data_IF_527071260979
#
_entry.id   IF_527071260979
#
_cell.length_a   1.000
_cell.length_b   1.000
_cell.length_c   1.000
_cell.angle_alpha   90.00
_cell.angle_beta   90.00
_cell.angle_gamma   90.00
#
_symmetry.space_group_name_H-M   'P 1'
#
loop_
_entity.id
_entity.type
_entity.pdbx_description
1 polymer ?
#
# COMPACT_ATOMS: atom_id res chain seq x y z
N UNK A 1 -30.13 38.56 -13.45
CA UNK A 1 -29.22 38.92 -12.60
C UNK A 1 -28.36 40.07 -13.01
N UNK A 2 -28.61 41.66 -12.83
CA UNK A 2 -27.72 42.57 -13.54
C UNK A 2 -26.70 42.39 -13.13
N UNK A 3 -26.37 42.14 -11.77
CA UNK A 3 -24.68 42.44 -10.76
C UNK A 3 -23.71 41.56 -11.39
N UNK A 4 -24.12 39.82 -12.28
CA UNK A 4 -23.10 39.43 -12.71
C UNK A 4 -22.21 40.04 -13.69
N UNK A 5 -22.23 40.15 -14.67
CA UNK A 5 -21.37 40.98 -16.00
C UNK A 5 -21.08 41.99 -14.88
N UNK A 6 -21.43 43.18 -14.11
CA UNK A 6 -20.48 43.91 -13.34
C UNK A 6 -19.26 43.10 -12.57
N UNK A 7 -19.58 42.38 -11.67
CA UNK A 7 -18.39 41.88 -10.79
C UNK A 7 -17.47 41.19 -11.94
N UNK A 8 -17.68 40.13 -12.59
CA UNK A 8 -17.00 39.39 -14.02
C UNK A 8 -16.08 40.82 -14.66
N UNK A 9 -16.56 41.71 -14.97
CA UNK A 9 -15.26 43.03 -15.35
C UNK A 9 -14.38 43.41 -14.55
N UNK A 10 -15.00 43.37 -13.27
CA UNK A 10 -13.92 43.85 -11.77
C UNK A 10 -13.28 42.76 -12.25
N UNK A 11 -12.96 41.40 -12.62
CA UNK A 11 -12.00 40.73 -12.59
C UNK A 11 -10.79 40.62 -12.88
N UNK A 12 -11.10 41.94 -14.23
CA UNK A 12 -9.94 42.04 -15.37
C UNK A 12 -9.35 43.43 -14.71
N UNK A 13 -7.90 43.85 -14.77
CA UNK A 13 -7.16 45.06 -14.51
C UNK A 13 -7.66 46.31 -13.43
N UNK A 14 -8.40 45.68 -12.52
CA UNK A 14 -8.93 45.94 -11.34
C UNK A 14 -7.67 45.85 -10.35
N UNK A 15 -7.35 47.10 -8.96
CA UNK A 15 -6.58 47.07 -8.25
C UNK A 15 -7.06 45.79 -7.81
N UNK A 16 -6.14 45.66 -6.90
CA UNK A 16 -6.09 44.06 -5.93
C UNK A 16 -7.25 44.32 -4.58
N UNK A 17 -7.80 45.14 -4.27
CA UNK A 17 -8.94 45.52 -3.24
C UNK A 17 -10.67 45.29 -4.12
N UNK A 18 -10.69 45.83 -5.39
CA UNK A 18 -11.23 45.93 -5.93
C UNK A 18 -11.49 44.45 -6.27
N UNK A 19 -11.01 43.71 -7.29
CA UNK A 19 -10.85 42.34 -7.88
C UNK A 19 -10.87 41.43 -6.47
N UNK A 20 -10.75 41.80 -5.47
CA UNK A 20 -10.73 40.55 -3.84
C UNK A 20 -12.19 40.56 -3.65
N UNK A 21 -12.86 42.39 -4.29
CA UNK A 21 -14.38 42.17 -3.31
C UNK A 21 -14.83 41.96 -4.42
N UNK A 22 -14.68 42.02 -5.65
CA UNK A 22 -15.72 41.10 -7.04
C UNK A 22 -15.76 39.54 -6.53
N UNK A 23 -14.20 39.04 -6.27
CA UNK A 23 -14.75 37.62 -5.82
C UNK A 23 -15.40 37.32 -4.83
N UNK A 24 -15.52 37.97 -3.52
CA UNK A 24 -16.10 37.50 -2.71
C UNK A 24 -17.71 37.79 -3.12
N UNK A 25 -18.00 39.19 -3.60
CA UNK A 25 -19.78 39.05 -4.41
C UNK A 25 -20.17 38.04 -5.57
N UNK A 26 -19.10 37.43 -6.28
CA UNK A 26 -19.34 36.46 -7.18
C UNK A 26 -19.33 35.04 -6.04
N UNK A 27 -18.75 34.89 -5.04
CA UNK A 27 -18.90 33.65 -4.23
C UNK A 27 -19.92 33.83 -3.61
N UNK A 28 -20.64 34.97 -3.33
CA UNK A 28 -21.83 35.05 -2.21
C UNK A 28 -23.36 34.89 -3.98
N UNK A 29 -23.14 35.05 -4.94
CA UNK A 29 -23.93 35.03 -6.12
C UNK A 29 -23.77 33.76 -6.45
N UNK A 30 -22.60 32.85 -6.38
CA UNK A 30 -22.67 31.46 -6.12
C UNK A 30 -23.44 30.70 -4.94
N UNK A 31 -23.51 30.71 -4.47
CA UNK A 31 -24.02 30.15 -2.79
C UNK A 31 -25.30 30.66 -3.01
N UNK A 32 -25.71 31.23 -2.86
CA UNK A 32 -27.57 31.77 -3.67
C UNK A 32 -28.56 30.80 -4.58
N UNK A 33 -27.70 30.19 -5.83
CA UNK A 33 -27.77 29.17 -6.54
C UNK A 33 -28.88 29.38 -7.47
N UNK A 34 -28.46 30.69 -7.55
CA UNK A 34 -29.87 31.44 -8.69
C UNK A 34 -29.33 31.75 -10.08
N UNK A 35 -28.29 31.05 -9.94
CA UNK A 35 -27.48 31.46 -11.94
C UNK A 35 -27.95 30.25 -12.24
N UNK A 36 -28.53 30.82 -13.56
CA UNK A 36 -28.74 29.20 -14.73
C UNK A 36 -27.28 28.44 -15.58
N UNK A 37 -27.26 27.48 -16.01
CA UNK A 37 -26.35 26.93 -16.09
C UNK A 37 -25.07 28.04 -17.29
N UNK A 38 -25.44 28.69 -18.24
CA UNK A 38 -24.92 29.36 -18.83
C UNK A 38 -24.12 30.23 -17.98
N UNK A 39 -25.12 31.36 -16.94
CA UNK A 39 -24.21 32.00 -16.60
C UNK A 39 -22.92 31.79 -15.56
N UNK A 40 -23.79 30.34 -14.63
CA UNK A 40 -22.63 29.17 -14.23
C UNK A 40 -21.04 29.03 -14.44
N UNK A 41 -21.61 28.92 -16.56
CA UNK A 41 -20.45 28.76 -16.93
C UNK A 41 -19.69 29.75 -17.34
N UNK A 42 -20.37 30.68 -17.70
CA UNK A 42 -19.10 32.51 -17.75
C UNK A 42 -18.50 32.37 -16.47
N UNK A 43 -19.02 32.44 -15.57
CA UNK A 43 -18.67 32.41 -14.04
C UNK A 43 -17.36 31.63 -14.31
N UNK A 44 -17.54 30.21 -14.10
CA UNK A 44 -16.50 29.36 -13.91
C UNK A 44 -15.36 29.54 -15.04
N UNK A 45 -15.31 30.02 -16.01
CA UNK A 45 -14.75 30.46 -16.99
C UNK A 45 -14.00 31.59 -16.51
N UNK A 46 -14.35 32.70 -16.08
CA UNK A 46 -14.15 34.19 -16.02
C UNK A 46 -12.67 33.40 -14.43
N UNK A 47 -13.30 32.90 -14.02
CA UNK A 47 -12.81 32.65 -12.66
C UNK A 47 -10.93 31.58 -12.70
N UNK A 48 -11.05 30.98 -13.90
CA UNK A 48 -9.99 30.02 -14.44
C UNK A 48 -9.00 31.32 -14.16
N UNK A 49 -9.05 32.22 -14.91
CA UNK A 49 -7.59 33.15 -14.76
C UNK A 49 -7.37 33.43 -13.33
N UNK A 50 -8.13 33.42 -12.01
CA UNK A 50 -8.01 33.70 -10.82
C UNK A 50 -7.03 32.99 -10.14
N UNK A 51 -7.02 32.06 -10.92
CA UNK A 51 -5.55 30.75 -10.49
C UNK A 51 -4.50 31.10 -10.48
N UNK A 52 -4.05 32.59 -11.23
CA UNK A 52 -2.80 33.38 -11.54
C UNK A 52 -3.00 34.34 -11.13
N UNK A 53 -4.15 35.27 -10.17
CA UNK A 53 -4.09 35.97 -9.35
C UNK A 53 -2.70 36.43 -8.44
N UNK A 54 -2.24 37.63 -8.55
CA UNK A 54 -1.31 37.68 -7.66
C UNK A 54 -1.37 37.91 -6.08
N UNK A 55 -3.02 37.83 -5.83
CA UNK A 55 -3.21 37.73 -4.34
C UNK A 55 -3.49 36.62 -4.36
N UNK A 56 -3.03 36.33 -3.53
CA UNK A 56 -3.30 34.82 -2.52
C UNK A 56 -5.13 34.41 -2.16
N UNK A 57 -5.44 35.30 -1.91
CA UNK A 57 -7.07 35.11 -1.15
C UNK A 57 -7.72 35.31 -2.76
N UNK A 58 -7.95 36.30 -3.55
CA UNK A 58 -8.53 35.97 -4.80
C UNK A 58 -8.15 34.52 -5.82
N UNK A 59 -7.11 33.76 -5.69
CA UNK A 59 -6.87 32.50 -6.49
C UNK A 59 -7.85 31.98 -5.15
N UNK A 60 -7.81 31.62 -3.57
CA UNK A 60 -8.26 31.25 -3.09
C UNK A 60 -10.46 31.00 -3.86
N UNK A 61 -10.31 32.11 -3.63
CA UNK A 61 -12.33 32.13 -3.77
C UNK A 61 -12.18 31.76 -5.31
N UNK A 62 -11.41 32.35 -5.73
CA UNK A 62 -11.73 31.73 -7.74
C UNK A 62 -11.86 29.72 -7.95
N UNK A 63 -10.91 29.62 -6.87
CA UNK A 63 -10.68 27.84 -6.90
C UNK A 63 -11.62 27.20 -6.12
N UNK A 64 -12.49 27.82 -5.37
CA UNK A 64 -13.92 27.80 -4.85
C UNK A 64 -14.74 28.02 -5.61
N UNK A 65 -15.29 28.99 -6.16
CA UNK A 65 -16.33 28.75 -7.10
C UNK A 65 -16.17 28.06 -8.17
N UNK A 66 -15.08 27.82 -9.11
CA UNK A 66 -14.71 26.81 -9.73
C UNK A 66 -15.02 25.31 -9.01
N UNK A 67 -15.02 25.41 -8.07
CA UNK A 67 -15.45 23.67 -7.38
C UNK A 67 -16.93 23.78 -7.16
N UNK A 68 -18.04 24.70 -6.64
CA UNK A 68 -18.98 24.89 -6.52
C UNK A 68 -19.77 24.74 -7.54
N UNK A 69 -19.54 25.20 -8.63
CA UNK A 69 -20.04 25.20 -9.88
C UNK A 69 -19.54 23.55 -11.12
N UNK A 70 -18.43 23.60 -10.76
CA UNK A 70 -18.24 22.68 -11.99
C UNK A 70 -19.30 21.15 -11.97
N UNK A 71 -19.66 20.93 -10.57
CA UNK A 71 -20.90 19.89 -10.42
C UNK A 71 -22.10 20.00 -11.26
N UNK A 72 -22.32 21.45 -11.52
CA UNK A 72 -23.41 21.20 -12.21
C UNK A 72 -23.46 21.46 -13.81
N UNK A 73 -22.04 21.69 -14.32
CA UNK A 73 -21.98 21.72 -15.50
C UNK A 73 -21.70 20.80 -16.96
N UNK A 74 -21.88 20.69 -17.78
CA UNK A 74 -21.12 19.48 -18.70
C UNK A 74 -19.93 19.03 -18.53
N UNK A 75 -19.48 17.86 -18.99
CA UNK A 75 -18.32 17.52 -19.17
C UNK A 75 -17.34 17.81 -19.54
N UNK A 76 -18.15 18.71 -20.66
CA UNK A 76 -17.12 19.62 -21.17
C UNK A 76 -15.94 20.79 -21.23
N UNK A 77 -16.91 21.12 -19.88
CA UNK A 77 -15.72 21.64 -18.72
C UNK A 77 -14.43 21.60 -18.29
N UNK A 78 -13.93 20.15 -18.26
CA UNK A 78 -13.05 19.67 -18.02
C UNK A 78 -11.73 20.23 -18.93
N UNK A 79 -12.09 20.53 -20.24
CA UNK A 79 -11.02 20.98 -21.23
C UNK A 79 -10.55 22.22 -20.75
N UNK A 80 -11.42 23.04 -19.61
CA UNK A 80 -10.76 24.12 -19.45
C UNK A 80 -10.16 23.67 -18.08
N UNK A 81 -10.89 23.49 -16.72
CA UNK A 81 -10.05 23.03 -15.74
C UNK A 81 -9.31 22.63 -15.33
N UNK A 82 -9.24 21.31 -16.16
CA UNK A 82 -8.01 20.26 -15.65
C UNK A 82 -6.89 20.91 -16.20
N UNK A 83 -6.65 21.31 -17.43
CA UNK A 83 -5.38 22.47 -18.02
C UNK A 83 -4.65 23.35 -16.83
N UNK A 84 -6.04 24.31 -16.57
CA UNK A 84 -5.61 25.25 -15.49
C UNK A 84 -5.10 24.92 -14.33
N UNK A 85 -5.18 23.87 -13.03
CA UNK A 85 -5.29 23.16 -11.97
C UNK A 85 -3.74 22.70 -12.27
N UNK A 86 -3.46 21.76 -13.85
CA UNK A 86 -1.98 20.72 -14.18
C UNK A 86 -1.35 21.86 -14.36
N UNK A 87 -1.61 23.44 -15.33
CA UNK A 87 -0.16 24.18 -15.34
C UNK A 87 -0.05 25.21 -13.76
N UNK A 88 -1.31 24.86 -12.99
CA UNK A 88 -0.62 25.55 -11.60
C UNK A 88 0.38 24.60 -11.06
N UNK A 89 -0.39 23.34 -10.47
CA UNK A 89 0.08 22.34 -9.80
C UNK A 89 1.06 21.14 -10.09
N UNK A 90 0.87 20.96 -11.69
CA UNK A 90 2.09 19.79 -12.16
C UNK A 90 2.77 20.03 -12.78
N UNK A 91 2.96 21.21 -12.85
CA UNK A 91 4.19 21.74 -13.50
C UNK A 91 5.90 22.20 -12.59
N UNK A 92 6.84 21.91 -12.45
CA UNK A 92 7.83 21.42 -12.33
C UNK A 92 8.99 22.74 -12.46
N UNK A 93 9.60 23.53 -12.03
CA UNK A 93 8.71 24.06 -10.45
C UNK A 93 7.69 24.28 -10.33
N UNK A 94 6.97 23.75 -9.00
CA UNK A 94 5.39 24.33 -9.13
C UNK A 94 5.60 25.60 -8.91
N UNK A 95 4.44 26.62 -9.66
CA UNK A 95 4.03 27.98 -9.45
C UNK A 95 2.94 27.91 -8.48
N UNK A 96 2.07 27.26 -7.89
CA UNK A 96 1.88 27.66 -6.53
C UNK A 96 2.25 27.43 -5.13
N UNK A 97 2.98 28.66 -4.89
CA UNK A 97 3.36 28.63 -3.60
C UNK A 97 2.41 28.42 -1.94
N UNK A 98 1.13 28.75 -2.13
CA UNK A 98 0.96 28.14 -1.12
C UNK A 98 0.28 26.82 -0.93
N UNK A 99 0.54 26.19 0.08
CA UNK A 99 0.40 24.98 0.18
C UNK A 99 -1.03 24.32 0.66
N UNK A 100 -2.01 25.35 1.22
CA UNK A 100 -3.29 25.45 1.28
C UNK A 100 -3.91 25.65 -0.33
N UNK A 101 -3.73 26.27 -1.00
CA UNK A 101 -4.19 26.43 -2.70
C UNK A 101 -3.32 25.41 -3.25
N UNK A 102 -2.25 24.50 -3.32
CA UNK A 102 -2.54 23.70 -4.07
C UNK A 102 -2.74 22.60 -3.84
N UNK A 103 -3.80 22.25 -2.20
CA UNK A 103 -4.82 21.06 -1.74
C UNK A 103 -6.06 21.53 -2.54
N UNK A 104 -6.36 22.79 -2.09
CA UNK A 104 -7.69 23.46 -2.73
C UNK A 104 -7.46 22.97 -4.44
N UNK A 105 -6.43 23.48 -5.37
CA UNK A 105 -6.39 22.37 -6.50
C UNK A 105 -6.58 21.16 -6.64
N UNK A 106 -6.05 20.94 -5.88
CA UNK A 106 -5.68 18.86 -5.94
C UNK A 106 -7.19 18.36 -6.52
N UNK A 107 -7.81 19.20 -5.29
CA UNK A 107 -9.33 18.71 -4.55
C UNK A 107 -10.36 18.90 -5.57
N UNK A 108 -9.85 20.56 -6.20
CA UNK A 108 -10.72 20.12 -7.30
C UNK A 108 -10.28 19.54 -8.24
N UNK A 109 -9.25 18.79 -8.59
CA UNK A 109 -9.20 17.99 -9.59
C UNK A 109 -10.22 16.71 -9.43
N UNK A 110 -9.99 16.65 -7.98
CA UNK A 110 -10.50 15.24 -7.32
C UNK A 110 -11.93 15.45 -7.71
N UNK A 111 -12.60 16.59 -7.25
CA UNK A 111 -14.19 17.17 -7.88
C UNK A 111 -14.47 16.98 -9.17
N UNK A 112 -13.52 17.14 -10.12
CA UNK A 112 -13.51 17.04 -11.97
C UNK A 112 -13.59 15.23 -12.37
N UNK A 113 -12.70 14.47 -11.33
CA UNK A 113 -12.94 12.74 -11.21
C UNK A 113 -14.12 12.43 -10.47
N UNK A 114 -14.96 12.81 -9.45
CA UNK A 114 -15.87 12.42 -9.38
C UNK A 114 -17.40 12.78 -9.91
N UNK A 115 -17.53 14.00 -10.08
CA UNK A 115 -18.48 14.50 -11.21
C UNK A 115 -18.60 13.48 -12.53
N UNK A 116 -17.49 13.68 -13.16
CA UNK A 116 -17.50 13.21 -14.59
C UNK A 116 -16.50 11.73 -14.77
N UNK A 117 -16.64 10.54 -14.00
CA UNK A 117 -15.99 9.80 -13.72
C UNK A 117 -16.20 8.65 -15.29
N UNK A 118 -16.87 8.66 -16.20
CA UNK A 118 -16.78 8.10 -16.95
C UNK A 118 -16.59 8.86 -18.62
N UNK A 119 -16.23 10.06 -18.16
CA UNK A 119 -15.34 11.26 -19.02
C UNK A 119 -14.13 11.23 -18.65
N UNK A 120 -13.26 10.56 -17.88
CA UNK A 120 -11.95 11.19 -17.26
C UNK A 120 -10.88 9.69 -18.37
N UNK A 121 -11.75 8.39 -18.84
CA UNK A 121 -10.41 7.59 -19.58
C UNK A 121 -10.84 8.17 -21.02
N UNK A 122 -12.44 8.62 -21.24
CA UNK A 122 -12.55 8.35 -22.91
C UNK A 122 -12.24 9.46 -23.78
N UNK A 123 -11.64 10.36 -22.80
CA UNK A 123 -11.45 11.81 -23.26
C UNK A 123 -9.88 12.23 -22.94
N UNK A 124 -9.01 10.82 -22.82
CA UNK A 124 -7.80 11.12 -22.35
C UNK A 124 -7.00 11.91 -21.47
N UNK A 125 -7.80 11.82 -20.44
CA UNK A 125 -7.36 12.89 -19.20
C UNK A 125 -6.26 11.81 -18.31
N UNK A 126 -6.13 10.92 -18.66
CA UNK A 126 -5.17 10.15 -17.59
C UNK A 126 -3.82 10.75 -17.66
N UNK A 127 -3.13 11.69 -19.00
CA UNK A 127 -1.37 11.75 -18.61
C UNK A 127 -1.66 12.96 -18.06
N UNK A 128 -3.05 13.68 -17.32
CA UNK A 128 -2.99 15.34 -16.64
C UNK A 128 -2.98 14.76 -15.71
N UNK A 129 -3.82 13.33 -14.88
CA UNK A 129 -3.98 12.58 -13.71
C UNK A 129 -2.16 12.37 -13.47
N UNK A 130 -1.62 12.21 -14.15
CA UNK A 130 -0.37 11.47 -13.94
C UNK A 130 0.51 12.40 -13.38
N UNK A 131 0.59 13.03 -14.31
CA UNK A 131 1.63 14.50 -14.04
C UNK A 131 1.21 15.09 -12.95
N UNK A 132 -0.09 15.89 -12.78
CA UNK A 132 -0.58 15.75 -11.29
C UNK A 132 0.01 15.65 -9.57
N UNK A 133 -0.88 14.10 -9.79
CA UNK A 133 -0.15 13.23 -9.09
C UNK A 133 0.93 13.12 -8.38
N UNK A 134 2.09 12.87 -9.66
CA UNK A 134 3.36 12.39 -9.15
C UNK A 134 3.65 13.66 -8.46
N UNK A 135 3.62 15.08 -8.55
CA UNK A 135 4.09 16.14 -8.49
C UNK A 135 3.40 16.26 -7.01
N UNK A 136 2.49 16.13 -6.80
CA UNK A 136 1.58 16.29 -5.42
C UNK A 136 1.96 15.34 -3.99
N UNK A 137 2.36 14.23 -5.21
CA UNK A 137 2.60 12.93 -4.09
C UNK A 137 4.04 13.40 -3.75
N UNK A 138 5.01 14.00 -4.49
CA UNK A 138 6.18 14.77 -4.43
C UNK A 138 6.40 15.58 -3.61
N UNK A 139 5.50 16.41 -3.24
CA UNK A 139 5.26 17.51 -2.36
C UNK A 139 5.86 17.54 -0.99
N UNK A 140 6.57 18.32 -0.32
CA UNK A 140 6.55 18.72 0.88
C UNK A 140 5.42 18.51 2.25
N UNK A 141 4.19 18.95 1.61
CA UNK A 141 2.43 19.10 2.62
C UNK A 141 2.48 18.08 2.26
N UNK A 142 2.45 17.52 3.97
CA UNK A 142 1.58 16.45 4.32
C UNK A 142 -0.18 15.82 3.90
N UNK A 143 -0.64 17.00 3.64
CA UNK A 143 -2.34 16.83 3.51
C UNK A 143 -1.94 16.97 1.96
N UNK A 144 -1.20 17.37 1.35
CA UNK A 144 -1.64 17.12 0.12
C UNK A 144 -1.13 15.78 -0.49
N UNK A 145 -0.19 14.89 0.10
CA UNK A 145 0.45 13.69 -0.53
C UNK A 145 -0.69 12.69 -0.14
N UNK A 146 -1.30 13.25 1.13
CA UNK A 146 -2.51 11.75 1.77
C UNK A 146 -3.71 12.13 0.63
N UNK A 147 -4.12 13.79 0.58
CA UNK A 147 -5.36 13.49 -0.65
C UNK A 147 -4.75 13.56 -2.01
N UNK A 148 -3.81 13.18 -2.58
CA UNK A 148 -2.95 12.47 -3.91
C UNK A 148 -2.72 11.41 -3.56
N UNK A 149 -2.55 10.71 -2.87
CA UNK A 149 -2.66 8.95 -2.28
C UNK A 149 -3.84 8.32 -2.21
N UNK A 150 -5.38 9.32 -1.96
CA UNK A 150 -6.64 9.31 -2.05
C UNK A 150 -7.05 9.24 -3.57
N UNK A 151 -6.66 10.28 -4.26
CA UNK A 151 -7.01 10.45 -5.33
C UNK A 151 -6.31 9.63 -6.41
N UNK A 152 -5.20 8.80 -6.41
CA UNK A 152 -4.87 7.87 -6.84
C UNK A 152 -5.51 6.56 -6.95
N UNK A 153 -5.81 6.38 -5.53
CA UNK A 153 -6.67 5.17 -5.35
C UNK A 153 -8.35 5.42 -6.21
N UNK A 154 -8.83 6.12 -6.27
CA UNK A 154 -9.75 6.69 -7.29
C UNK A 154 -9.77 6.47 -8.34
N UNK A 155 -8.82 6.74 -8.97
CA UNK A 155 -8.62 6.96 -10.62
C UNK A 155 -8.07 5.63 -10.79
N UNK A 156 -8.02 4.88 -9.73
CA UNK A 156 -7.49 3.16 -10.17
C UNK A 156 -9.26 2.70 -10.11
N UNK A 157 -9.84 2.55 -9.33
CA UNK A 157 -11.53 2.53 -9.59
C UNK A 157 -12.04 2.63 -10.64
N UNK A 158 -11.88 4.32 -10.52
CA UNK A 158 -13.03 4.79 -11.88
C UNK A 158 -12.43 4.04 -13.40
N UNK A 159 -11.09 3.88 -13.75
CA UNK A 159 -10.39 4.34 -14.66
C UNK A 159 -9.49 2.46 -14.98
N UNK A 160 -9.97 1.45 -14.26
CA UNK A 160 -8.71 0.73 -14.15
C UNK A 160 -8.11 0.30 -15.21
N UNK A 161 -8.64 0.40 -16.65
CA UNK A 161 -7.97 -0.17 -17.82
C UNK A 161 -6.52 0.73 -18.44
N UNK A 162 -7.07 2.05 -17.99
CA UNK A 162 -5.77 3.21 -19.00
C UNK A 162 -4.90 3.59 -17.44
N UNK A 163 -5.22 3.46 -16.60
CA UNK A 163 -4.39 3.75 -15.27
C UNK A 163 -3.17 2.63 -14.88
N UNK A 164 -3.06 1.52 -15.83
CA UNK A 164 -2.20 0.70 -16.15
C UNK A 164 -1.02 1.20 -16.49
N UNK A 165 -1.32 1.99 -17.23
CA UNK A 165 -0.08 2.71 -18.28
C UNK A 165 0.86 3.70 -17.19
N UNK A 166 -0.12 4.35 -16.35
CA UNK A 166 0.79 5.04 -15.73
C UNK A 166 0.73 4.65 -14.14
N UNK A 167 0.56 3.40 -14.08
CA UNK A 167 0.49 2.84 -12.71
C UNK A 167 1.96 3.12 -11.80
N UNK A 168 2.34 2.06 -12.67
CA UNK A 168 4.17 2.36 -12.29
C UNK A 168 4.75 3.55 -11.96
N UNK A 169 5.28 4.68 -13.06
CA UNK A 169 5.50 6.00 -12.52
C UNK A 169 4.43 5.90 -11.23
N UNK A 170 3.48 6.06 -10.76
CA UNK A 170 3.02 6.92 -9.60
C UNK A 170 3.24 5.79 -8.74
N UNK A 171 3.30 4.43 -8.60
CA UNK A 171 4.00 3.87 -7.64
C UNK A 171 5.94 3.96 -7.47
N UNK A 172 6.30 4.93 -8.06
CA UNK A 172 7.73 4.77 -8.20
C UNK A 172 7.98 6.27 -7.34
N UNK A 173 7.05 7.35 -7.31
CA UNK A 173 6.84 8.24 -6.68
C UNK A 173 6.12 7.94 -5.28
N UNK A 174 5.55 7.18 -5.05
CA UNK A 174 4.70 6.41 -4.14
C UNK A 174 5.52 6.22 -2.55
N UNK A 175 6.78 5.38 -3.53
CA UNK A 175 7.69 4.93 -2.60
C UNK A 175 8.38 5.98 -1.87
N UNK A 176 8.65 6.85 -2.02
CA UNK A 176 9.01 8.14 -1.65
C UNK A 176 8.28 8.48 -0.09
N UNK A 177 6.97 7.89 -0.24
CA UNK A 177 5.83 8.51 1.38
C UNK A 177 5.69 7.43 1.94
N UNK A 178 6.40 5.81 1.86
CA UNK A 178 6.59 4.89 2.45
C UNK A 178 6.71 5.17 4.32
N UNK A 179 7.87 5.50 3.96
CA UNK A 179 8.64 5.69 4.88
C UNK A 179 8.62 7.21 5.91
N UNK A 180 7.55 7.97 5.83
CA UNK A 180 7.34 9.18 6.12
C UNK A 180 6.88 9.29 7.57
N UNK A 181 7.22 10.44 8.18
CA UNK A 181 7.50 10.79 9.61
C UNK A 181 6.01 10.17 9.79
N UNK A 182 5.17 10.84 9.75
CA UNK A 182 3.47 10.81 10.04
C UNK A 182 3.12 9.46 9.19
N UNK A 183 2.43 8.75 10.20
CA UNK A 183 1.99 7.59 10.16
C UNK A 183 0.52 7.35 9.29
N UNK A 184 0.00 8.55 9.10
CA UNK A 184 -1.13 8.67 8.12
C UNK A 184 -0.78 8.98 6.98
N UNK A 185 0.36 9.32 6.61
CA UNK A 185 1.05 9.48 5.33
C UNK A 185 1.63 7.84 5.02
N UNK A 186 2.16 7.20 5.67
CA UNK A 186 2.44 6.23 5.63
C UNK A 186 1.23 5.07 5.22
N UNK A 187 0.00 4.98 5.47
CA UNK A 187 -1.20 4.75 5.61
C UNK A 187 -1.91 4.52 4.48
N UNK A 188 -2.16 5.91 3.37
CA UNK A 188 -2.50 6.22 2.29
C UNK A 188 -1.38 6.04 1.47
N UNK A 189 -0.47 6.15 1.69
CA UNK A 189 1.02 5.29 0.41
C UNK A 189 1.21 4.32 0.59
N UNK A 190 0.96 2.87 1.78
CA UNK A 190 1.10 1.71 1.45
C UNK A 190 -0.95 1.26 0.95
N UNK A 191 -1.60 2.16 0.83
CA UNK A 191 -2.72 1.84 0.36
C UNK A 191 -2.98 2.34 -1.20
N UNK A 192 -2.23 3.04 -1.35
CA UNK A 192 -2.02 3.75 -2.67
C UNK A 192 -1.44 2.47 -3.28
N UNK A 193 0.49 2.47 -3.02
CA UNK A 193 0.77 1.43 -3.74
C UNK A 193 0.09 -0.26 -3.98
N UNK A 194 -1.16 -0.62 -2.99
CA UNK A 194 -1.67 -2.16 -3.14
C UNK A 194 -2.25 -1.97 -4.75
N UNK A 195 -3.06 -0.90 -4.19
CA UNK A 195 -3.70 -0.04 -5.42
C UNK A 195 -3.25 -0.58 -7.02
N UNK A 196 -2.49 0.43 -7.21
CA UNK A 196 -1.38 0.35 -8.32
C UNK A 196 -0.89 -1.14 -8.60
N UNK A 197 -0.50 -1.58 -7.47
CA UNK A 197 0.08 -3.35 -7.91
C UNK A 197 -0.93 -3.80 -8.49
N UNK A 198 -2.06 -4.31 -8.02
CA UNK A 198 -3.32 -4.47 -8.40
C UNK A 198 -4.15 -4.03 -10.27
N UNK A 199 -3.41 -2.86 -10.19
CA UNK A 199 -3.71 -2.20 -11.32
C UNK A 199 -2.48 -2.35 -12.17
N UNK A 200 -1.14 -3.00 -12.57
CA UNK A 200 -0.38 -3.20 -13.52
C UNK A 200 1.15 -2.57 -12.92
N UNK A 201 1.28 -2.87 -11.83
CA UNK A 201 2.33 -1.83 -10.96
C UNK A 201 3.41 -3.17 -10.46
N UNK A 202 3.11 -4.26 -10.48
CA UNK A 202 3.38 -5.52 -10.08
C UNK A 202 5.16 -5.45 -10.02
N UNK A 203 5.53 -4.88 -11.03
CA UNK A 203 7.08 -4.25 -11.61
C UNK A 203 7.89 -3.82 -10.10
N UNK A 204 7.34 -2.95 -9.06
CA UNK A 204 8.01 -2.15 -8.77
C UNK A 204 8.30 -3.00 -7.04
N UNK A 205 7.48 -4.20 -6.90
CA UNK A 205 8.07 -5.28 -6.29
C UNK A 205 9.56 -6.53 -6.79
N UNK A 206 10.41 -5.97 -8.08
CA UNK A 206 11.25 -6.41 -8.35
C UNK A 206 12.03 -5.53 -8.29
N UNK A 207 12.72 -5.65 -7.16
CA UNK A 207 13.89 -5.00 -6.11
C UNK A 207 14.94 -4.76 -7.29
N UNK A 208 15.43 -3.90 -8.00
CA UNK A 208 16.70 -3.57 -8.51
C UNK A 208 17.95 -4.19 -7.95
N UNK A 209 19.01 -4.67 -8.82
CA UNK A 209 20.23 -5.05 -8.34
C UNK A 209 21.20 -4.10 -7.51
N UNK A 210 21.16 -3.09 -8.44
CA UNK A 210 21.65 -1.84 -8.41
C UNK A 210 20.57 -0.85 -7.24
N UNK A 211 19.96 -1.03 -6.59
CA UNK A 211 19.10 -0.48 -5.69
C UNK A 211 19.81 -0.34 -4.34
N UNK A 212 19.54 0.33 -3.18
CA UNK A 212 20.55 0.24 -2.04
C UNK A 212 19.63 -0.77 -0.97
N UNK A 213 19.93 -1.68 -0.12
CA UNK A 213 18.99 -2.73 0.46
C UNK A 213 17.99 -1.87 0.90
N UNK A 214 18.74 -0.28 1.73
CA UNK A 214 17.37 0.32 2.92
C UNK A 214 16.86 0.83 1.47
N UNK A 215 16.54 0.86 0.22
CA UNK A 215 15.05 1.84 -0.78
C UNK A 215 14.99 0.51 -1.31
N UNK A 216 14.79 -0.68 -1.08
CA UNK A 216 14.03 -1.74 -1.87
C UNK A 216 13.12 -2.05 -1.10
N UNK A 217 11.68 -2.11 -1.96
CA UNK A 217 10.35 -2.80 -1.44
C UNK A 217 10.40 -3.27 -0.50
N UNK A 218 11.39 -4.39 -0.89
CA UNK A 218 10.97 -5.33 0.35
C UNK A 218 11.61 -5.37 1.48
N UNK A 219 13.04 -4.89 1.63
CA UNK A 219 13.00 -3.59 3.13
C UNK A 219 12.06 -2.51 3.39
N UNK A 220 11.40 -1.83 2.59
CA UNK A 220 10.54 -0.78 2.96
C UNK A 220 9.14 -1.88 3.47
N UNK A 221 8.58 -3.04 3.31
CA UNK A 221 7.42 -3.72 3.67
C UNK A 221 7.93 -4.37 5.03
N UNK A 222 9.28 -4.70 4.72
CA UNK A 222 10.08 -5.12 6.16
C UNK A 222 9.74 -4.24 7.51
N UNK A 223 10.32 -3.02 7.17
CA UNK A 223 9.66 -1.82 7.98
C UNK A 223 8.14 -1.30 8.58
N UNK A 224 7.49 -1.04 7.60
CA UNK A 224 6.39 -1.24 7.71
C UNK A 224 5.46 -2.18 8.36
N UNK A 225 5.76 -3.40 8.07
CA UNK A 225 5.06 -4.46 9.09
C UNK A 225 5.70 -5.14 10.70
N UNK A 226 6.47 -3.69 10.98
CA UNK A 226 6.82 -3.40 12.07
C UNK A 226 6.52 -2.18 12.73
N UNK A 227 5.74 -1.54 11.95
CA UNK A 227 5.51 0.04 12.15
C UNK A 227 4.62 -0.31 13.95
N UNK A 228 4.66 0.67 14.57
CA UNK A 228 4.21 1.03 16.05
C UNK A 228 2.78 1.25 15.72
N UNK A 229 2.08 2.02 14.78
CA UNK A 229 0.93 1.96 14.50
C UNK A 229 0.08 0.66 13.60
N UNK A 230 -1.04 0.17 14.54
CA UNK A 230 -1.97 -0.94 14.26
C UNK A 230 -2.34 -0.18 12.24
N UNK A 231 -2.87 0.45 11.89
CA UNK A 231 -3.07 1.21 10.54
C UNK A 231 -2.43 0.81 9.43
N UNK A 232 -0.93 1.01 10.04
CA UNK A 232 0.08 0.98 8.79
C UNK A 232 0.08 -0.19 8.93
N UNK A 233 0.10 -1.30 9.72
CA UNK A 233 0.20 -3.04 9.40
C UNK A 233 -0.65 -2.99 8.92
N UNK A 234 -1.73 -3.01 9.52
CA UNK A 234 -3.38 -3.56 8.59
C UNK A 234 -3.14 -3.36 6.94
N UNK A 235 -2.70 -2.07 6.97
CA UNK A 235 -2.53 -1.90 5.71
C UNK A 235 -1.29 -2.65 4.85
N UNK A 236 -0.48 -3.34 5.13
CA UNK A 236 0.80 -3.83 4.83
C UNK A 236 -0.10 -5.22 4.50
N UNK A 237 -0.61 -5.74 5.18
CA UNK A 237 -1.57 -7.01 4.90
C UNK A 237 -2.29 -6.69 3.70
N UNK A 238 -3.20 -5.78 3.87
CA UNK A 238 -4.03 -5.62 2.42
C UNK A 238 -2.93 -5.66 1.19
N UNK A 239 -1.57 -4.67 1.15
CA UNK A 239 -0.87 -4.57 0.29
C UNK A 239 -0.42 -6.07 -0.61
N UNK A 240 -0.20 -6.75 0.92
CA UNK A 240 0.66 -7.98 0.74
C UNK A 240 -0.49 -9.09 -0.56
N UNK A 241 -1.88 -8.74 0.45
CA UNK A 241 -3.04 -10.19 -0.33
C UNK A 241 -2.85 -9.55 -1.77
N UNK A 242 -2.99 -8.22 -2.35
CA UNK A 242 -2.61 -8.09 -3.22
C UNK A 242 -1.56 -8.59 -4.46
N UNK A 243 -0.52 -8.42 -3.91
CA UNK A 243 0.79 -8.85 -4.35
C UNK A 243 0.94 -10.22 -4.51
N UNK A 244 -0.07 -11.13 -3.76
CA UNK A 244 0.36 -12.38 -3.58
C UNK A 244 -0.93 -13.49 -4.03
N UNK A 245 -2.08 -12.16 -4.32
CA UNK A 245 -3.23 -13.23 -4.72
C UNK A 245 -3.73 -12.40 -5.98
N UNK A 246 -3.30 -11.27 -6.52
CA UNK A 246 -4.03 -10.50 -7.36
C UNK A 246 -2.79 -10.61 -8.91
N UNK A 247 -1.91 -10.59 -9.13
CA UNK A 247 -0.95 -10.69 -9.74
C UNK A 247 -0.14 -11.62 -10.45
N UNK A 248 0.08 -11.42 -11.58
CA UNK A 248 0.41 -12.78 -12.61
C UNK A 248 1.56 -13.47 -12.48
N UNK A 249 2.33 -12.20 -11.79
CA UNK A 249 4.01 -12.72 -11.43
C UNK A 249 3.96 -13.31 -10.00
N UNK A 250 2.82 -13.49 -8.87
CA UNK A 250 2.53 -14.16 -7.51
C UNK A 250 3.84 -14.71 -7.08
N UNK A 251 3.77 -16.03 -8.27
CA UNK A 251 4.50 -17.30 -7.33
C UNK A 251 6.19 -16.98 -7.17
N UNK A 252 6.55 -15.83 -8.19
CA UNK A 252 7.50 -14.89 -7.61
C UNK A 252 7.82 -14.10 -6.36
N UNK A 253 6.96 -13.60 -5.89
CA UNK A 253 6.96 -13.04 -4.90
C UNK A 253 6.27 -13.36 -3.97
N UNK A 254 6.42 -14.66 -3.82
CA UNK A 254 6.23 -15.79 -2.42
C UNK A 254 7.74 -16.08 -1.89
N UNK A 255 8.52 -15.98 -2.52
CA UNK A 255 10.08 -15.99 -1.99
C UNK A 255 10.41 -14.69 -1.19
N UNK A 256 9.96 -13.65 -1.15
CA UNK A 256 10.13 -12.40 -1.04
C UNK A 256 9.61 -11.61 -0.09
N UNK A 257 7.87 -11.67 -0.21
CA UNK A 257 7.28 -11.35 0.18
C UNK A 257 6.19 -12.29 1.90
N UNK A 258 6.52 -13.69 1.67
CA UNK A 258 5.96 -14.12 2.83
C UNK A 258 6.61 -14.37 4.18
N UNK A 259 7.90 -13.49 4.28
CA UNK A 259 8.25 -13.58 5.42
C UNK A 259 7.22 -12.21 6.26
N UNK A 260 7.18 -11.89 5.50
CA UNK A 260 6.65 -10.14 5.50
C UNK A 260 4.95 -10.75 6.42
N UNK A 261 4.43 -11.39 5.90
CA UNK A 261 2.80 -12.24 5.28
C UNK A 261 3.06 -13.08 7.30
N UNK A 262 3.90 -13.73 7.16
CA UNK A 262 4.24 -14.74 8.33
C UNK A 262 4.63 -13.74 9.76
N UNK A 263 5.05 -13.20 9.64
CA UNK A 263 5.41 -11.70 10.80
C UNK A 263 3.83 -11.27 11.20
N UNK A 264 2.76 -11.00 10.29
CA UNK A 264 1.98 -10.28 10.39
C UNK A 264 0.86 -11.21 11.33
N UNK A 265 1.02 -12.41 10.67
CA UNK A 265 0.23 -13.55 11.52
C UNK A 265 0.20 -13.82 12.93
N UNK A 266 1.48 -12.69 14.01
CA UNK A 266 2.14 -13.20 14.97
C UNK A 266 1.56 -11.76 15.73
N UNK A 267 0.56 -10.76 14.89
CA UNK A 267 0.62 -9.96 15.06
C UNK A 267 -0.18 -9.20 16.30
N UNK A 268 -0.08 -8.68 17.09
CA UNK A 268 -0.56 -8.43 18.88
C UNK A 268 -2.14 -8.25 18.90
N UNK A 269 -2.20 -7.21 17.38
CA UNK A 269 -3.65 -6.46 17.46
C UNK A 269 -4.51 -7.97 16.26
N UNK A 270 -5.83 -7.99 16.83
CA UNK A 270 -6.37 -9.46 16.16
C UNK A 270 -7.22 -9.30 14.63
N UNK A 271 -7.01 -8.19 14.38
CA UNK A 271 -7.08 -7.41 13.34
C UNK A 271 -6.47 -8.19 12.24
N UNK A 272 -5.09 -7.63 12.42
CA UNK A 272 -4.32 -7.54 11.89
C UNK A 272 -3.57 -8.92 11.62
N UNK A 273 -3.69 -10.09 12.64
CA UNK A 273 -3.36 -10.92 12.63
C UNK A 273 -4.22 -12.13 11.78
N UNK A 274 -5.53 -12.11 12.29
CA UNK A 274 -6.34 -13.19 11.73
C UNK A 274 -6.85 -12.65 10.04
N UNK A 275 -6.25 -11.11 9.47
CA UNK A 275 -6.52 -10.69 8.19
C UNK A 275 -4.90 -11.56 7.64
N UNK A 276 -3.88 -11.69 8.09
CA UNK A 276 -2.57 -12.15 7.54
C UNK A 276 -3.14 -13.73 7.39
N UNK A 277 -3.50 -14.51 8.47
CA UNK A 277 -3.80 -15.49 8.61
C UNK A 277 -4.66 -15.66 7.16
N UNK A 278 -6.06 -15.23 6.77
CA UNK A 278 -6.99 -15.22 5.85
C UNK A 278 -6.23 -15.22 4.44
N UNK A 279 -5.23 -14.38 4.36
CA UNK A 279 -4.08 -14.21 3.19
C UNK A 279 -3.36 -15.11 2.65
N UNK A 280 -3.08 -15.79 3.99
CA UNK A 280 -2.07 -16.94 3.79
C UNK A 280 -2.92 -18.66 3.41
N UNK A 281 -4.12 -18.47 3.84
CA UNK A 281 -4.53 -19.65 3.58
C UNK A 281 -5.63 -19.61 2.25
N UNK A 282 -5.76 -18.48 1.60
CA UNK A 282 -6.16 -17.82 0.10
C UNK A 282 -4.59 -18.21 -0.79
N UNK A 283 -3.59 -17.24 -0.38
CA UNK A 283 -2.21 -18.33 -0.98
C UNK A 283 -2.34 -19.10 -1.30
N UNK A 284 -2.48 -20.04 0.07
CA UNK A 284 -2.80 -21.61 0.08
C UNK A 284 -3.14 -22.28 -1.14
N UNK A 285 -4.39 -21.95 -1.08
CA UNK A 285 -5.47 -22.66 -2.07
C UNK A 285 -5.26 -22.38 -3.56
N UNK A 286 -4.79 -20.94 -3.57
CA UNK A 286 -4.58 -20.42 -5.07
C UNK A 286 -3.16 -21.00 -5.89
N UNK A 287 -2.39 -21.11 -4.45
CA UNK A 287 -1.05 -21.98 -5.23
C UNK A 287 -1.21 -23.57 -5.30
N UNK A 288 -2.42 -24.26 -4.76
CA UNK A 288 -2.48 -25.68 -5.22
C UNK A 288 -3.19 -25.81 -6.36
N UNK A 289 -4.16 -24.59 -6.76
CA UNK A 289 -4.69 -24.37 -8.19
C UNK A 289 -3.45 -24.10 -9.14
N UNK A 290 -2.81 -23.32 -9.26
CA UNK A 290 -1.62 -22.98 -9.79
C UNK A 290 -0.50 -24.55 -10.57
N UNK A 291 -0.35 -25.09 -9.18
CA UNK A 291 0.09 -26.12 -9.20
C UNK A 291 -0.49 -27.48 -9.66
N UNK A 292 -1.50 -27.42 -9.20
CA UNK A 292 -2.60 -28.27 -9.79
C UNK A 292 -2.04 -28.62 -11.23
N UNK A 293 -1.38 -29.78 -11.71
CA UNK A 293 -1.40 -30.15 -12.91
C UNK A 293 -2.62 -30.79 -13.85
N UNK A 294 -3.50 -30.42 -14.30
CA UNK A 294 -4.84 -30.75 -14.67
C UNK A 294 -4.08 -31.81 -16.28
N UNK A 295 -2.79 -31.55 -16.55
CA UNK A 295 -2.48 -33.48 -17.30
C UNK A 295 -2.03 -33.87 -16.57
N UNK A 296 -1.86 -34.37 -15.36
CA UNK A 296 -1.75 -35.32 -14.84
C UNK A 296 -2.23 -36.85 -15.05
N UNK A 297 -2.32 -37.61 -15.85
CA UNK A 297 -2.12 -38.67 -16.28
C UNK A 297 -2.24 -39.52 -14.68
N UNK A 298 -3.19 -40.15 -13.94
CA UNK A 298 -2.91 -40.55 -12.56
C UNK A 298 -2.58 -41.95 -12.71
N UNK A 299 -2.19 -42.66 -13.84
CA UNK A 299 -1.50 -43.53 -13.97
C UNK A 299 -0.20 -43.62 -14.09
N UNK A 300 0.16 -42.20 -14.24
CA UNK A 300 1.74 -41.98 -14.53
C UNK A 300 2.61 -41.42 -13.36
N UNK A 301 1.81 -40.51 -12.74
CA UNK A 301 2.42 -39.92 -11.70
C UNK A 301 2.68 -41.03 -10.63
N UNK A 302 4.05 -41.22 -10.23
CA UNK A 302 4.33 -41.31 -8.93
C UNK A 302 4.03 -40.43 -7.75
N UNK A 303 3.15 -41.23 -7.07
CA UNK A 303 2.91 -40.75 -5.83
C UNK A 303 3.74 -40.19 -5.16
N UNK A 304 4.67 -39.41 -4.81
CA UNK A 304 5.75 -38.91 -4.02
C UNK A 304 5.73 -39.45 -2.70
N UNK A 305 6.90 -39.50 -1.74
CA UNK A 305 6.61 -39.58 -0.54
C UNK A 305 6.56 -38.07 0.26
N UNK A 306 6.33 -37.03 -0.97
CA UNK A 306 6.36 -35.48 -0.08
C UNK A 306 4.38 -35.60 -0.21
N UNK A 307 4.20 -35.96 -1.20
CA UNK A 307 2.21 -36.09 -1.14
C UNK A 307 1.95 -37.38 -0.25
N UNK A 308 2.55 -38.20 0.40
CA UNK A 308 2.51 -39.87 1.51
C UNK A 308 2.82 -38.90 2.57
N UNK A 309 3.48 -38.61 2.96
CA UNK A 309 4.00 -37.11 4.42
C UNK A 309 3.02 -36.20 4.45
N UNK A 310 2.25 -35.72 3.28
CA UNK A 310 1.29 -34.45 3.34
C UNK A 310 0.09 -34.76 3.23
N UNK A 311 -0.21 -35.88 2.63
CA UNK A 311 -1.98 -35.80 2.08
C UNK A 311 -2.03 -36.87 3.41
N UNK A 312 -1.34 -38.19 3.66
CA UNK A 312 -1.28 -39.30 4.73
C UNK A 312 -1.27 -39.05 6.56
N UNK A 313 -0.65 -38.20 6.50
CA UNK A 313 -0.39 -37.63 8.25
C UNK A 313 -1.90 -36.88 9.25
N UNK A 314 -2.63 -37.92 9.64
CA UNK A 314 -3.17 -37.50 10.87
C UNK A 314 -2.92 -37.25 11.85
N UNK A 315 -1.77 -37.32 11.86
CA UNK A 315 -0.68 -36.69 13.29
C UNK A 315 -0.45 -35.87 13.54
N UNK A 316 -0.99 -34.96 13.85
CA UNK A 316 -1.01 -33.42 13.98
C UNK A 316 -0.85 -33.01 15.44
N UNK A 317 0.75 -33.00 16.06
CA UNK A 317 0.60 -32.47 17.56
C UNK A 317 0.42 -31.70 18.07
N UNK A 318 -0.28 -31.31 19.26
CA UNK A 318 -1.11 -30.16 20.44
C UNK A 318 -0.07 -29.08 20.17
N UNK A 319 -0.53 -27.83 19.71
CA UNK A 319 0.51 -26.78 19.84
C UNK A 319 -0.22 -26.14 20.92
N UNK A 320 0.17 -26.74 22.05
CA UNK A 320 0.30 -26.22 23.50
C UNK A 320 2.09 -26.36 23.73
N UNK A 321 1.85 -24.84 24.24
CA UNK A 321 3.31 -24.61 24.69
C UNK A 321 3.64 -24.10 26.26
N UNK A 322 4.72 -24.61 26.37
CA UNK A 322 4.84 -24.33 27.81
C UNK A 322 5.43 -23.07 27.63
N UNK A 323 6.20 -22.09 27.08
CA UNK A 323 6.85 -21.52 26.66
C UNK A 323 6.25 -19.96 26.87
N UNK A 324 4.93 -20.27 25.99
CA UNK A 324 3.75 -18.96 26.06
C UNK A 324 2.37 -19.32 26.26
N UNK A 325 1.51 -18.46 26.35
CA UNK A 325 0.61 -18.62 26.36
C UNK A 325 0.00 -18.43 24.61
N UNK A 326 -0.58 -19.84 24.32
CA UNK A 326 -0.73 -20.05 22.82
C UNK A 326 -2.11 -19.63 22.62
N UNK A 327 -3.20 -19.25 23.77
CA UNK A 327 -4.34 -18.55 22.91
C UNK A 327 -4.32 -16.77 22.73
N UNK A 328 -3.03 -16.10 22.93
CA UNK A 328 -2.50 -14.97 22.44
C UNK A 328 -2.35 -15.17 20.29
N UNK A 329 -2.08 -16.38 20.04
CA UNK A 329 -1.92 -16.50 18.72
C UNK A 329 -3.10 -17.48 18.34
N UNK A 330 -3.90 -16.34 17.26
CA UNK A 330 -5.12 -17.20 16.81
C UNK A 330 -4.78 -18.30 15.58
N UNK A 331 -3.72 -18.26 15.04
CA UNK A 331 -2.53 -19.17 14.50
C UNK A 331 -2.35 -20.62 14.67
N UNK A 332 -2.30 -20.80 16.40
CA UNK A 332 -2.01 -21.70 16.73
C UNK A 332 -3.66 -22.68 17.19
N UNK A 333 -4.23 -22.33 17.04
CA UNK A 333 -5.75 -22.71 16.91
C UNK A 333 -6.15 -23.63 15.81
N UNK A 334 -5.42 -24.14 14.75
CA UNK A 334 -5.40 -24.85 13.58
C UNK A 334 -4.34 -24.99 13.03
N UNK A 335 -4.02 -26.42 12.71
CA UNK A 335 -3.24 -26.94 11.86
C UNK A 335 -3.45 -25.83 10.35
N UNK A 336 -1.83 -25.13 9.75
CA UNK A 336 -2.13 -24.78 8.58
C UNK A 336 -2.50 -25.55 7.55
N UNK A 337 -3.35 -24.73 6.16
CA UNK A 337 -3.83 -25.96 4.96
C UNK A 337 -2.59 -26.20 4.59
N UNK A 338 -2.82 -27.42 4.05
CA UNK A 338 -1.84 -27.99 2.52
C UNK A 338 -0.98 -27.08 1.72
N UNK A 339 -1.77 -26.30 1.11
CA UNK A 339 -1.27 -25.13 0.56
C UNK A 339 -0.52 -24.39 1.08
N UNK A 340 -1.06 -23.98 2.28
CA UNK A 340 -0.09 -22.30 2.79
C UNK A 340 0.80 -23.38 3.60
N UNK A 341 1.00 -24.74 3.93
CA UNK A 341 2.65 -25.51 4.04
C UNK A 341 3.25 -25.74 2.89
N UNK A 342 2.96 -25.74 1.63
CA UNK A 342 3.88 -26.02 0.52
C UNK A 342 3.78 -24.59 0.23
N UNK A 343 3.32 -23.85 -0.15
CA UNK A 343 3.75 -22.66 -0.16
C UNK A 343 5.21 -21.88 0.60
N UNK A 344 4.95 -21.67 1.53
CA UNK A 344 6.11 -21.64 2.60
C UNK A 344 7.38 -22.76 2.51
N UNK A 345 7.00 -24.05 2.61
CA UNK A 345 8.17 -25.05 2.62
C UNK A 345 8.92 -24.87 1.02
N UNK A 346 8.65 -24.49 0.20
CA UNK A 346 9.04 -23.97 -1.18
C UNK A 346 9.59 -22.97 -1.12
N UNK A 347 9.09 -21.81 -0.66
CA UNK A 347 10.06 -20.66 -0.49
C UNK A 347 11.04 -20.47 0.24
N UNK A 348 11.11 -21.44 2.00
CA UNK A 348 12.16 -21.24 2.65
C UNK A 348 13.13 -21.26 2.52
N UNK A 349 13.79 -22.20 1.51
CA UNK A 349 15.14 -21.72 1.22
C UNK A 349 15.55 -20.82 0.92
N UNK A 350 15.17 -19.40 0.35
CA UNK A 350 15.27 -18.61 -0.33
C UNK A 350 15.23 -17.30 0.73
N UNK A 351 14.90 -17.57 1.63
CA UNK A 351 14.59 -16.46 2.99
C UNK A 351 15.43 -17.24 4.16
N UNK A 352 15.58 -18.17 4.33
CA UNK A 352 15.94 -18.68 5.40
C UNK A 352 17.37 -18.22 5.54
N UNK A 353 18.67 -18.30 5.04
CA UNK A 353 19.88 -17.60 5.57
C UNK A 353 19.61 -16.21 5.77
N UNK A 354 18.94 -15.22 5.32
CA UNK A 354 18.24 -13.85 5.83
C UNK A 354 17.88 -14.22 7.44
N UNK A 355 17.01 -14.79 7.46
CA UNK A 355 16.82 -15.17 9.38
C UNK A 355 17.88 -15.42 9.95
N UNK A 356 19.00 -16.15 9.73
CA UNK A 356 20.06 -16.70 10.56
C UNK A 356 20.53 -15.05 10.82
N UNK A 357 20.77 -14.85 9.69
CA UNK A 357 22.06 -13.25 9.58
C UNK A 357 21.40 -12.11 10.42
N UNK A 358 19.75 -12.20 10.67
CA UNK A 358 18.87 -10.84 11.44
C UNK A 358 18.77 -11.98 12.66
N UNK A 359 18.70 -12.85 12.82
CA UNK A 359 19.07 -13.45 14.55
C UNK A 359 20.18 -12.71 15.34
N UNK A 360 21.42 -13.09 14.58
CA UNK A 360 22.46 -12.38 14.75
C UNK A 360 23.14 -10.99 14.98
N UNK A 361 21.75 -10.73 13.90
CA UNK A 361 22.65 -8.88 13.61
C UNK A 361 23.03 -7.68 14.39
N UNK A 362 24.16 -7.08 14.14
CA UNK A 362 24.72 -6.07 14.95
C UNK A 362 23.52 -4.72 15.01
N UNK A 363 23.09 -4.02 13.77
CA UNK A 363 22.02 -3.45 13.58
C UNK A 363 20.71 -3.75 13.88
N UNK A 364 20.45 -3.80 15.04
CA UNK A 364 19.06 -4.35 15.68
C UNK A 364 17.77 -3.44 15.20
N UNK A 365 17.99 -2.47 15.04
CA UNK A 365 17.30 -1.28 15.14
C UNK A 365 16.03 -1.46 14.30
N UNK A 366 14.67 -0.69 13.66
CA UNK A 366 13.75 -1.04 13.12
C UNK A 366 12.87 0.29 12.90
N UNK A 367 12.89 1.24 12.38
CA UNK A 367 12.69 2.31 12.05
C UNK A 367 11.09 2.26 12.08
N UNK A 368 10.41 3.11 12.96
CA UNK A 368 9.32 3.06 13.42
C UNK A 368 8.82 1.88 14.02
N UNK A 369 9.43 1.29 14.85
CA UNK A 369 9.05 0.18 15.12
C UNK A 369 9.92 0.01 17.32
N UNK A 370 9.12 -0.72 17.61
CA UNK A 370 9.18 -1.28 19.50
C UNK A 370 10.35 -2.02 19.24
N UNK A 371 10.02 -3.07 18.24
CA UNK A 371 10.69 -4.51 18.07
C UNK A 371 12.15 -4.38 17.89
N UNK A 372 12.77 -5.43 18.32
CA UNK A 372 14.32 -5.50 17.77
C UNK A 372 14.47 -6.60 16.56
N UNK A 373 15.24 -6.15 15.82
CA UNK A 373 15.47 -7.24 14.10
C UNK A 373 15.33 -8.64 14.66
N UNK A 374 16.01 -9.31 15.86
CA UNK A 374 16.52 -10.33 16.35
C UNK A 374 14.73 -11.08 16.29
N UNK A 375 14.51 -10.54 17.52
CA UNK A 375 13.29 -10.65 17.80
C UNK A 375 12.05 -11.16 16.49
N UNK A 376 11.86 -10.24 15.96
CA UNK A 376 11.24 -10.57 14.66
C UNK A 376 11.87 -11.52 13.65
N UNK A 377 13.47 -11.50 13.27
CA UNK A 377 13.34 -12.62 12.64
C UNK A 377 13.13 -14.18 13.21
N UNK A 378 13.39 -14.40 14.51
CA UNK A 378 12.60 -15.69 15.56
C UNK A 378 11.24 -15.57 15.22
N UNK A 379 10.46 -14.78 15.28
CA UNK A 379 9.06 -14.98 14.80
C UNK A 379 8.97 -15.29 13.74
N UNK A 380 9.78 -14.82 12.58
CA UNK A 380 9.41 -15.52 10.97
C UNK A 380 9.78 -16.63 10.97
N UNK A 381 10.85 -17.19 11.93
CA UNK A 381 11.23 -18.34 11.98
C UNK A 381 10.41 -19.43 12.81
N UNK A 382 10.21 -18.84 14.26
CA UNK A 382 9.14 -20.21 14.13
C UNK A 382 7.53 -20.07 13.75
N UNK A 383 6.83 -19.37 12.99
CA UNK A 383 6.16 -19.43 11.68
C UNK A 383 6.52 -20.07 11.05
N UNK A 384 8.28 -20.22 10.41
CA UNK A 384 8.14 -20.82 9.31
C UNK A 384 8.06 -22.66 9.71
N UNK A 385 8.50 -22.33 11.03
CA UNK A 385 8.78 -24.22 11.49
C UNK A 385 7.33 -24.84 11.51
N UNK A 386 6.57 -23.60 12.23
CA UNK A 386 4.92 -24.43 12.06
C UNK A 386 4.48 -24.63 10.71
N UNK A 387 5.02 -23.87 9.73
CA UNK A 387 4.08 -23.96 8.18
C UNK A 387 4.93 -25.18 7.70
N UNK A 388 6.03 -25.45 8.19
CA UNK A 388 7.11 -26.41 7.02
C UNK A 388 7.16 -27.79 7.70
N UNK A 389 6.96 -27.78 9.13
CA UNK A 389 6.28 -28.92 9.96
C UNK A 389 7.56 -30.10 10.07
N UNK A 390 7.25 -30.96 9.66
CA UNK A 390 8.53 -32.14 9.80
C UNK A 390 9.72 -31.72 8.30
N UNK A 391 9.23 -30.88 7.67
CA UNK A 391 10.00 -30.69 6.36
C UNK A 391 11.39 -30.05 6.79
N UNK A 392 11.02 -29.06 8.28
CA UNK A 392 12.50 -28.63 8.82
C UNK A 392 13.53 -29.29 9.24
N UNK A 393 13.49 -30.27 9.36
CA UNK A 393 14.57 -31.43 9.42
C UNK A 393 15.91 -31.34 8.74
N UNK A 394 15.50 -30.86 7.14
CA UNK A 394 16.70 -30.27 6.36
C UNK A 394 17.68 -29.37 6.85
N UNK A 395 16.95 -28.13 8.04
CA UNK A 395 17.23 -27.05 8.34
C UNK A 395 17.80 -27.13 9.97
N UNK A 396 17.59 -28.00 10.52
CA UNK A 396 17.61 -28.48 12.19
C UNK A 396 19.04 -27.94 12.40
N UNK A 397 20.42 -28.63 12.34
CA UNK A 397 21.50 -27.90 12.53
C UNK A 397 21.50 -26.40 12.61
N UNK A 398 21.41 -25.86 11.22
CA UNK A 398 21.32 -24.57 11.71
C UNK A 398 20.74 -23.59 12.06
N UNK A 399 19.38 -24.29 12.15
CA UNK A 399 18.10 -23.41 13.18
C UNK A 399 19.19 -23.55 14.89
N UNK A 400 19.27 -24.41 15.32
CA UNK A 400 20.12 -25.07 16.47
C UNK A 400 21.07 -24.52 16.87
N UNK A 401 22.10 -24.12 15.89
CA UNK A 401 23.52 -23.73 15.61
C UNK A 401 22.65 -21.65 15.85
N UNK A 402 21.75 -21.16 15.45
CA UNK A 402 21.12 -19.92 15.15
C UNK A 402 20.76 -19.74 16.61
N UNK A 403 19.95 -20.48 17.32
CA UNK A 403 19.06 -20.42 18.83
C UNK A 403 20.11 -20.56 19.57
N UNK A 404 21.18 -20.97 19.72
CA UNK A 404 22.35 -21.40 20.69
C UNK A 404 22.85 -20.04 21.10
N UNK A 405 23.34 -19.51 19.99
CA UNK A 405 23.37 -17.76 19.78
C UNK A 405 22.83 -17.26 20.67
N UNK A 406 21.47 -17.39 20.25
CA UNK A 406 20.53 -16.20 20.88
C UNK A 406 19.89 -16.67 21.84
N UNK A 407 19.99 -17.34 22.67
CA UNK A 407 19.89 -17.41 24.00
C UNK A 407 20.88 -17.18 24.98
N UNK A 408 21.88 -16.92 24.80
CA UNK A 408 22.83 -15.65 25.36
C UNK A 408 22.39 -14.24 25.29
N UNK A 409 21.15 -13.62 24.45
CA UNK A 409 20.68 -12.37 24.44
C UNK A 409 19.88 -12.07 25.50
N UNK A 410 19.19 -10.63 25.10
CA UNK A 410 18.30 -10.28 26.06
C UNK A 410 17.21 -10.72 26.33
N UNK A 411 16.14 -10.78 27.39
CA UNK A 411 15.14 -11.34 27.39
C UNK A 411 14.04 -11.77 26.37
N UNK A 412 13.87 -10.43 25.55
CA UNK A 412 12.60 -10.80 24.56
C UNK A 412 12.98 -11.59 23.70
N UNK A 413 14.53 -11.35 23.26
CA UNK A 413 15.23 -12.56 21.83
C UNK A 413 15.18 -13.90 22.93
N UNK A 414 15.79 -13.97 24.26
CA UNK A 414 15.91 -15.24 24.77
C UNK A 414 14.18 -16.23 24.42
N UNK A 415 13.28 -15.68 24.71
CA UNK A 415 11.62 -15.77 25.04
C UNK A 415 11.15 -16.55 23.15
N UNK A 416 11.13 -15.22 22.08
CA UNK A 416 10.95 -16.04 20.92
C UNK A 416 11.89 -17.47 20.44
N UNK A 417 13.16 -16.96 20.96
CA UNK A 417 14.28 -18.48 20.91
C UNK A 417 13.66 -19.73 21.72
N UNK A 418 12.70 -19.93 22.98
CA UNK A 418 12.13 -20.68 22.95
C UNK A 418 10.56 -21.26 22.67
N UNK A 419 10.34 -20.75 22.07
CA UNK A 419 9.21 -20.85 21.60
C UNK A 419 9.52 -21.69 20.14
N UNK A 420 10.98 -21.38 19.33
CA UNK A 420 11.33 -21.69 17.79
C UNK A 420 11.49 -23.15 18.38
N UNK A 421 12.20 -23.47 19.70
CA UNK A 421 13.18 -24.45 19.93
C UNK A 421 11.40 -25.51 20.02
N UNK A 422 10.98 -25.12 20.90
CA UNK A 422 9.43 -25.98 21.16
C UNK A 422 8.33 -26.76 19.96
N UNK A 423 8.56 -25.59 19.00
CA UNK A 423 7.54 -26.01 17.83
C UNK A 423 8.71 -26.66 17.03
N UNK A 424 10.25 -26.35 16.95
CA UNK A 424 10.58 -27.52 16.51
C UNK A 424 10.60 -28.77 16.87
N UNK A 425 11.02 -28.93 18.48
CA UNK A 425 10.96 -30.15 19.33
C UNK A 425 9.47 -31.34 18.92
N UNK A 426 8.18 -30.36 18.38
CA UNK A 426 7.16 -31.18 18.28
C UNK A 426 7.08 -31.83 16.60
N UNK A 427 7.87 -31.59 15.83
CA UNK A 427 7.88 -31.73 14.69
C UNK A 427 8.99 -32.69 14.35
N UNK A 428 10.49 -32.82 15.37
CA UNK A 428 11.42 -33.59 14.67
C UNK A 428 11.21 -35.03 16.07
N UNK A 429 11.12 -36.23 15.15
CA UNK A 429 11.69 -37.69 16.11
C UNK A 429 12.63 -37.60 16.57
N UNK A 430 12.91 -38.16 18.13
CA UNK A 430 14.56 -38.59 18.58
C UNK A 430 15.17 -39.51 17.43
N UNK A 431 14.97 -39.82 17.18
CA UNK A 431 16.09 -41.07 16.12
C UNK A 431 16.21 -40.29 14.32
N UNK A 432 15.85 -39.17 14.44
CA UNK A 432 16.74 -38.30 12.72
C UNK A 432 17.49 -37.36 13.62
N UNK A 433 18.18 -37.47 14.66
CA UNK A 433 19.09 -36.59 14.91
C UNK A 433 20.14 -37.43 15.61
#
# INVERSE_FOLDING_TARGET
MELLPKYLNELTDAPRPKRLQAYNKLFELCMERKLSEPEEFELLRSCLRGFEDSAERCREHAILIVTDVIIRQPPSVLDWVLPAVVTRIGVSPVLEDSEELRLLLLRLAVVCMKSFPHEIGPRNYIDFFQVLLENCILDPFPELKKEACRACVYLCEIEPVQVKHIALPLAKVVKSCLLHKHSVVRTEAVRTLASLIQHGAAEILADSREEQENRTTVYTLFVLANDHVEAVRASVVDLLSRALLDTTERQDQHRRLLPHLLLLMTDRHKIVSKKAISVMEDVGKLYLLDNEDNSIDITKRRVTMKDIEWYGDEEYPDMKLSTVDTSLYDVFQMRPSLGSRYVVAESLRTFIERIFTDITAIDWVIPFSSNNRRVIALRILWMSIYHVEKSVVQFVEHILGALYKSLGDNQDVVQESLICLEILGKFLTPDQY
#
